data_IF_352367404835
#
_entry.id   IF_352367404835
#
_cell.length_a   1.000
_cell.length_b   1.000
_cell.length_c   1.000
_cell.angle_alpha   90.00
_cell.angle_beta   90.00
_cell.angle_gamma   90.00
#
_symmetry.space_group_name_H-M   'P 1'
#
loop_
_entity.id
_entity.type
_entity.pdbx_description
1 polymer ?
#
# COMPACT_ATOMS: atom_id res chain seq x y z
N UNK A 1 -10.51 15.39 -10.03
CA UNK A 1 -9.82 14.85 -10.89
C UNK A 1 -9.15 13.30 -10.19
N UNK A 2 -9.28 12.60 -10.66
CA UNK A 2 -9.09 11.12 -10.90
C UNK A 2 -7.59 10.85 -10.43
N UNK A 3 -7.24 10.19 -9.26
CA UNK A 3 -5.77 10.18 -8.93
C UNK A 3 -5.32 8.55 -9.95
N UNK A 4 -6.11 7.46 -9.59
CA UNK A 4 -6.47 6.35 -10.36
C UNK A 4 -7.83 6.01 -10.99
N UNK A 5 -7.31 5.98 -12.32
CA UNK A 5 -8.17 5.26 -13.18
C UNK A 5 -8.16 4.16 -14.04
N UNK A 6 -9.23 2.76 -13.56
CA UNK A 6 -8.79 1.92 -14.14
C UNK A 6 -10.20 1.68 -14.98
N UNK A 7 -10.08 1.19 -16.39
CA UNK A 7 -11.48 1.25 -17.52
C UNK A 7 -11.26 -0.56 -18.27
N UNK A 8 -12.40 -1.22 -17.94
CA UNK A 8 -12.58 -2.27 -18.71
C UNK A 8 -11.16 -3.60 -17.99
N UNK A 9 -10.68 -3.62 -17.23
CA UNK A 9 -9.89 -4.37 -16.76
C UNK A 9 -10.20 -5.64 -16.83
N UNK A 10 -9.75 -6.40 -17.66
CA UNK A 10 -10.37 -8.22 -17.52
C UNK A 10 -8.79 -8.98 -17.16
N UNK A 11 -8.82 -10.11 -16.33
CA UNK A 11 -7.69 -11.34 -16.71
C UNK A 11 -8.63 -12.40 -16.45
N UNK A 12 -7.98 -13.05 -16.92
CA UNK A 12 -8.12 -15.03 -17.11
C UNK A 12 -6.92 -15.78 -16.48
N UNK A 13 -7.60 -16.94 -16.23
CA UNK A 13 -6.60 -17.92 -15.35
C UNK A 13 -7.24 -19.38 -15.94
N UNK A 14 -6.65 -19.92 -16.53
CA UNK A 14 -7.18 -21.56 -17.35
C UNK A 14 -8.52 -20.93 -17.70
N UNK A 15 -9.22 -20.36 -18.43
CA UNK A 15 -10.91 -20.17 -18.87
C UNK A 15 -11.33 -19.53 -17.84
N UNK A 16 -10.88 -19.29 -16.29
CA UNK A 16 -11.73 -18.85 -15.63
C UNK A 16 -11.45 -17.01 -15.58
N UNK A 17 -12.79 -16.58 -16.06
CA UNK A 17 -12.08 -15.35 -15.96
C UNK A 17 -12.28 -14.84 -14.38
N UNK A 18 -11.04 -14.60 -13.54
CA UNK A 18 -11.09 -14.04 -12.34
C UNK A 18 -11.54 -12.01 -12.14
N UNK A 19 -11.16 -11.37 -13.38
CA UNK A 19 -11.60 -10.14 -13.25
C UNK A 19 -11.82 -9.57 -14.41
N UNK A 20 -13.54 -9.46 -14.40
CA UNK A 20 -13.89 -9.22 -15.89
C UNK A 20 -14.48 -8.09 -15.73
N UNK A 21 -14.06 -7.29 -16.68
CA UNK A 21 -14.72 -5.61 -16.93
C UNK A 21 -14.56 -4.62 -15.72
N UNK A 22 -13.62 -4.50 -15.03
CA UNK A 22 -13.82 -3.98 -13.43
C UNK A 22 -13.35 -2.56 -14.21
N UNK A 23 -14.11 -1.92 -13.38
CA UNK A 23 -13.72 -0.09 -13.61
C UNK A 23 -14.32 0.06 -12.22
N UNK A 24 -13.24 1.18 -11.68
CA UNK A 24 -13.04 2.40 -11.00
C UNK A 24 -12.43 3.42 -11.24
N UNK A 25 -12.71 4.69 -10.20
CA UNK A 25 -12.07 5.80 -10.51
C UNK A 25 -11.86 5.85 -8.93
N UNK A 26 -10.70 6.95 -8.60
CA UNK A 26 -10.35 7.03 -7.07
C UNK A 26 -9.81 8.66 -7.16
N UNK A 27 -10.31 9.43 -6.26
CA UNK A 27 -9.68 10.99 -6.36
C UNK A 27 -8.94 11.11 -5.68
N UNK A 28 -7.64 12.21 -5.40
CA UNK A 28 -6.77 12.48 -4.94
C UNK A 28 -7.20 12.61 -3.23
N UNK A 29 -6.31 12.23 -2.38
CA UNK A 29 -6.92 12.16 -0.59
C UNK A 29 -7.74 11.23 -0.74
N UNK A 30 -8.60 10.33 -1.20
CA UNK A 30 -9.48 9.54 -1.22
C UNK A 30 -9.27 8.56 -0.45
N UNK A 31 -10.20 8.10 0.74
CA UNK A 31 -10.36 6.60 1.19
C UNK A 31 -11.36 5.98 0.60
N UNK A 32 -10.64 4.90 -0.07
CA UNK A 32 -11.88 4.30 -1.21
C UNK A 32 -11.75 2.37 -0.67
N UNK A 33 -12.72 2.03 -0.39
CA UNK A 33 -12.41 0.29 -0.07
C UNK A 33 -13.31 -0.61 -1.18
N UNK A 34 -12.60 -1.65 -1.33
CA UNK A 34 -13.05 -2.53 -2.09
C UNK A 34 -13.19 -3.53 -1.43
N UNK A 35 -14.58 -4.47 -1.12
CA UNK A 35 -14.98 -5.37 -0.85
C UNK A 35 -15.83 -6.15 -1.53
N UNK A 36 -15.74 -7.67 -0.79
CA UNK A 36 -16.58 -8.77 -1.58
C UNK A 36 -16.13 -10.13 -0.55
N UNK A 37 -16.94 -11.19 -1.36
CA UNK A 37 -16.41 -12.63 -0.56
C UNK A 37 -15.45 -12.73 -0.64
N UNK A 38 -14.85 -14.08 -0.29
CA UNK A 38 -13.30 -14.42 -0.32
C UNK A 38 -13.27 -15.26 -1.70
N UNK A 39 -13.10 -14.90 -2.77
CA UNK A 39 -12.31 -15.30 -4.22
C UNK A 39 -13.47 -14.65 -5.23
N UNK A 40 -13.66 -13.53 -4.62
CA UNK A 40 -14.69 -12.64 -5.50
C UNK A 40 -13.71 -11.45 -6.74
N UNK A 41 -11.90 -11.73 -6.19
CA UNK A 41 -11.08 -11.82 -7.19
C UNK A 41 -10.44 -9.95 -6.98
N UNK A 42 -9.98 -9.72 -5.28
CA UNK A 42 -10.23 -8.31 -4.90
C UNK A 42 -8.35 -8.00 -4.70
N UNK A 43 -7.91 -9.35 -4.19
CA UNK A 43 -6.06 -9.59 -4.24
C UNK A 43 -6.14 -9.78 -5.83
N UNK A 44 -7.01 -10.25 -6.57
CA UNK A 44 -6.43 -10.31 -8.05
C UNK A 44 -6.28 -8.69 -8.88
N UNK A 45 -7.23 -8.01 -8.44
CA UNK A 45 -7.22 -6.41 -8.58
C UNK A 45 -5.87 -5.84 -8.51
N UNK A 46 -6.04 -5.87 -6.94
CA UNK A 46 -4.39 -5.68 -6.41
C UNK A 46 -3.50 -6.43 -7.24
N UNK A 47 -3.02 -6.96 -7.93
CA UNK A 47 -1.75 -7.91 -8.32
C UNK A 47 -1.79 -7.12 -10.05
N UNK A 48 -2.90 -6.74 -10.53
CA UNK A 48 -2.86 -5.70 -11.53
C UNK A 48 -2.44 -4.61 -11.05
N UNK A 49 -3.20 -3.95 -10.30
CA UNK A 49 -2.25 -2.71 -10.20
C UNK A 49 -1.21 -2.75 -10.00
N UNK A 50 -0.76 -3.74 -9.11
CA UNK A 50 0.99 -3.89 -8.45
C UNK A 50 1.68 -4.47 -9.76
N UNK A 51 1.33 -4.58 -10.88
CA UNK A 51 2.22 -5.39 -12.02
C UNK A 51 2.61 -6.67 -11.88
N UNK A 52 2.18 -7.30 -10.25
CA UNK A 52 2.54 -9.08 -10.14
C UNK A 52 1.54 -9.94 -11.64
N UNK A 53 0.30 -9.15 -12.00
CA UNK A 53 -0.30 -9.97 -13.39
C UNK A 53 -0.08 -8.62 -14.24
N UNK A 54 -0.03 -9.47 -15.56
CA UNK A 54 -0.65 -8.57 -16.41
C UNK A 54 -2.13 -8.82 -17.05
N UNK A 55 -2.85 -7.58 -17.58
CA UNK A 55 -4.26 -7.66 -17.76
C UNK A 55 -4.34 -8.69 -18.92
N UNK A 56 -5.45 -9.18 -19.51
CA UNK A 56 -5.71 -9.57 -20.75
C UNK A 56 -5.78 -8.05 -21.56
N UNK A 57 -7.28 -7.51 -20.84
CA UNK A 57 -8.04 -6.28 -21.35
C UNK A 57 -7.61 -4.92 -20.17
N UNK A 58 -8.14 -4.23 -20.83
CA UNK A 58 -7.86 -2.63 -20.68
C UNK A 58 -7.19 -2.06 -19.94
N UNK A 59 -7.56 -0.52 -19.32
CA UNK A 59 -6.17 0.31 -18.82
C UNK A 59 -6.27 0.27 -17.57
N UNK A 60 -4.96 0.90 -16.78
CA UNK A 60 -4.82 1.41 -15.44
C UNK A 60 -4.29 2.89 -15.70
N UNK A 61 -4.96 4.03 -15.35
CA UNK A 61 -3.80 5.20 -14.99
C UNK A 61 -3.87 5.89 -14.16
N UNK A 62 -2.16 5.78 -13.45
CA UNK A 62 -2.03 6.94 -12.29
C UNK A 62 -1.76 8.67 -12.22
N UNK A 63 -2.38 9.05 -11.72
CA UNK A 63 -1.90 10.75 -12.08
C UNK A 63 -2.00 11.02 -13.89
N UNK A 64 -2.90 10.57 -14.51
CA UNK A 64 -2.94 11.00 -16.21
C UNK A 64 -1.72 9.87 -16.96
N UNK A 65 -0.99 8.91 -16.03
CA UNK A 65 0.20 7.93 -16.69
C UNK A 65 -0.36 6.83 -16.82
N UNK A 66 -0.74 6.20 -17.90
CA UNK A 66 -0.66 4.39 -17.97
C UNK A 66 0.72 4.34 -17.68
N UNK A 67 -0.17 2.77 -16.90
CA UNK A 67 1.17 2.38 -16.26
C UNK A 67 0.50 0.92 -16.60
N UNK A 68 -0.59 0.51 -17.20
CA UNK A 68 -0.81 -1.20 -17.51
C UNK A 68 0.12 -2.23 -18.09
N UNK A 69 0.34 -3.31 -17.36
CA UNK A 69 0.95 -3.66 -17.59
C UNK A 69 2.52 -3.62 -17.31
N UNK A 70 2.88 -2.74 -16.91
CA UNK A 70 4.67 -2.34 -16.33
C UNK A 70 5.05 -3.61 -15.39
N UNK A 71 6.02 -3.61 -15.03
CA UNK A 71 6.74 -4.00 -14.22
C UNK A 71 6.06 -3.37 -12.47
N UNK A 72 6.47 -4.75 -11.69
CA UNK A 72 6.26 -4.07 -10.19
C UNK A 72 7.44 -2.95 -9.66
N UNK A 73 8.86 -3.08 -10.37
CA UNK A 73 9.26 -1.53 -9.91
C UNK A 73 9.12 -1.00 -10.40
N UNK A 74 8.62 -0.20 -11.77
CA UNK A 74 8.26 0.99 -12.62
C UNK A 74 6.86 1.19 -12.36
N UNK A 75 5.75 0.68 -11.54
CA UNK A 75 4.63 1.18 -11.00
C UNK A 75 5.21 1.29 -9.57
N UNK A 76 6.00 0.56 -9.40
CA UNK A 76 6.22 1.31 -7.40
C UNK A 76 6.89 2.81 -7.60
N UNK A 77 7.48 3.33 -8.54
CA UNK A 77 8.51 4.47 -9.01
C UNK A 77 7.42 5.41 -9.39
N UNK A 78 6.56 5.07 -10.60
CA UNK A 78 5.22 6.01 -10.67
C UNK A 78 4.29 6.45 -9.16
N UNK A 79 4.31 5.86 -8.28
CA UNK A 79 3.44 6.40 -6.83
C UNK A 79 2.96 5.45 -6.50
N UNK A 80 2.80 3.77 -6.67
CA UNK A 80 1.32 2.74 -5.99
C UNK A 80 2.68 2.03 -4.62
N UNK A 81 2.25 2.01 -3.76
CA UNK A 81 2.74 1.34 -2.62
C UNK A 81 1.67 0.02 -2.32
N UNK A 82 2.03 -0.94 -1.40
CA UNK A 82 1.21 -1.95 -1.17
C UNK A 82 1.82 -2.85 -0.13
N UNK A 83 1.09 -3.31 1.27
CA UNK A 83 0.97 -3.74 2.07
C UNK A 83 0.57 -5.28 1.80
N UNK A 84 0.51 -5.94 2.47
CA UNK A 84 0.29 -7.89 1.86
C UNK A 84 -0.69 -8.25 3.60
N UNK A 85 -1.69 -8.87 3.21
CA UNK A 85 -2.07 -9.54 4.21
C UNK A 85 -1.33 -9.93 5.43
N UNK A 86 -0.14 -11.20 4.57
CA UNK A 86 0.69 -11.64 5.63
C UNK A 86 1.84 -10.66 5.89
N UNK A 87 2.09 -9.81 6.87
CA UNK A 87 3.01 -9.31 6.90
C UNK A 87 4.53 -9.55 6.27
N UNK A 88 4.83 -8.62 5.51
CA UNK A 88 6.29 -8.72 4.79
C UNK A 88 7.69 -7.52 5.33
N UNK A 89 7.48 -8.18 6.51
CA UNK A 89 8.92 -7.49 6.74
C UNK A 89 10.07 -7.88 6.98
N UNK A 90 11.41 -7.63 6.53
CA UNK A 90 12.88 -7.93 7.23
C UNK A 90 13.16 -8.23 8.21
N UNK A 91 12.60 -9.44 8.83
CA UNK A 91 12.55 -10.00 10.49
C UNK A 91 14.08 -9.53 11.08
N UNK A 92 14.75 -9.79 10.12
CA UNK A 92 16.28 -10.06 10.98
C UNK A 92 17.07 -8.67 10.94
N UNK A 93 16.40 -7.92 10.15
CA UNK A 93 17.17 -5.96 10.34
C UNK A 93 16.14 -5.08 10.91
N UNK A 94 16.31 -4.73 11.47
CA UNK A 94 16.37 -3.82 12.68
C UNK A 94 14.90 -2.74 12.27
N UNK A 95 13.74 -2.08 12.90
CA UNK A 95 13.50 -1.27 12.80
C UNK A 95 13.42 -0.31 11.75
N UNK A 96 14.51 0.49 12.08
CA UNK A 96 14.87 1.88 11.23
C UNK A 96 15.76 1.33 9.97
N UNK A 97 16.17 0.04 9.46
CA UNK A 97 16.76 -0.26 8.82
C UNK A 97 15.32 -1.18 7.90
N UNK A 98 14.32 -1.50 8.09
CA UNK A 98 13.09 -2.02 7.62
C UNK A 98 12.50 -0.50 6.95
N UNK A 99 12.00 0.64 7.55
CA UNK A 99 11.96 1.65 6.92
C UNK A 99 12.58 2.42 5.71
N UNK A 100 14.17 2.31 6.19
CA UNK A 100 15.40 3.00 5.20
C UNK A 100 15.36 1.89 4.00
N UNK A 101 14.57 0.62 4.03
CA UNK A 101 14.90 0.26 2.56
C UNK A 101 13.61 0.20 1.55
N UNK A 102 12.45 1.06 2.17
CA UNK A 102 11.68 2.04 1.44
C UNK A 102 12.74 3.03 0.94
N UNK A 103 12.83 3.86 1.91
CA UNK A 103 13.67 5.10 0.94
C UNK A 103 14.52 5.28 0.01
N UNK A 104 15.10 3.94 -0.24
CA UNK A 104 15.70 3.56 -1.87
C UNK A 104 15.47 3.68 -3.01
N UNK A 105 14.14 4.37 -2.73
CA UNK A 105 13.30 5.05 -4.16
C UNK A 105 13.99 6.29 -4.38
N UNK A 106 14.38 6.77 -3.19
CA UNK A 106 14.32 8.57 -3.68
C UNK A 106 15.97 9.27 -3.32
N UNK A 107 16.50 8.60 -2.29
CA UNK A 107 18.00 8.19 -2.01
C UNK A 107 18.62 7.72 -3.00
N UNK A 108 19.49 8.23 -3.67
CA UNK A 108 20.45 7.02 -4.27
C UNK A 108 21.35 7.88 -4.33
N UNK A 109 22.93 6.83 -4.53
CA UNK A 109 23.97 6.77 -4.13
C UNK A 109 24.81 6.10 -5.15
N UNK A 110 26.27 6.14 -6.12
CA UNK A 110 26.57 5.41 -6.63
C UNK A 110 27.01 4.19 -6.08
N UNK A 111 26.97 2.79 -6.50
CA UNK A 111 27.62 1.45 -6.18
C UNK A 111 28.99 1.72 -5.59
N UNK A 112 29.53 2.56 -6.66
CA UNK A 112 31.01 2.58 -6.13
C UNK A 112 31.12 3.42 -4.33
N UNK A 113 30.27 4.97 -4.88
CA UNK A 113 30.57 5.17 -3.62
C UNK A 113 29.83 4.29 -2.08
N UNK A 114 28.81 3.46 -2.34
CA UNK A 114 28.56 2.48 -1.43
C UNK A 114 29.84 1.33 -1.02
N UNK A 115 30.31 1.03 -1.93
CA UNK A 115 31.48 0.30 -1.15
C UNK A 115 32.73 0.98 -0.73
N UNK A 116 33.05 2.24 -1.42
CA UNK A 116 34.40 2.88 -0.70
C UNK A 116 33.96 3.69 -0.01
N UNK A 117 33.01 3.74 0.53
CA UNK A 117 32.06 4.53 2.21
C UNK A 117 32.73 5.90 1.49
N UNK A 118 32.31 6.92 0.33
CA UNK A 118 32.93 8.00 -0.07
C UNK A 118 31.98 9.22 0.65
N UNK A 119 32.46 10.45 1.29
CA UNK A 119 31.43 11.12 1.95
C UNK A 119 30.30 11.13 1.89
N UNK A 120 29.92 11.26 0.04
CA UNK A 120 28.52 11.47 -0.18
C UNK A 120 27.96 10.32 0.25
N UNK A 121 28.26 9.20 0.11
CA UNK A 121 27.04 7.58 1.05
C UNK A 121 26.89 8.39 2.04
N UNK A 122 28.23 8.95 3.55
CA UNK A 122 27.52 9.06 5.03
C UNK A 122 26.60 9.71 4.84
N UNK A 123 26.66 10.84 3.98
CA UNK A 123 25.71 12.03 3.84
C UNK A 123 23.94 11.64 3.37
N UNK A 124 24.22 11.05 2.41
CA UNK A 124 22.55 10.09 2.20
C UNK A 124 22.54 9.53 3.12
N UNK A 125 23.05 8.41 4.05
CA UNK A 125 22.67 7.98 5.03
C UNK A 125 22.36 8.45 6.22
N UNK A 126 22.74 9.25 6.40
CA UNK A 126 22.12 9.97 7.77
C UNK A 126 21.10 10.73 7.51
N UNK A 127 20.90 11.67 6.05
CA UNK A 127 19.42 11.88 5.93
C UNK A 127 18.25 10.99 5.22
N UNK A 128 18.65 9.61 5.05
CA UNK A 128 17.63 8.59 5.30
C UNK A 128 17.54 7.87 6.65
N UNK A 129 18.62 8.23 7.83
CA UNK A 129 18.03 7.83 9.03
C UNK A 129 17.62 8.76 9.44
N UNK A 130 17.44 9.89 9.06
CA UNK A 130 16.51 11.23 9.54
C UNK A 130 15.56 11.09 9.10
N UNK A 131 15.21 10.81 8.17
CA UNK A 131 13.35 10.80 7.53
C UNK A 131 12.93 9.80 7.55
N UNK A 132 14.21 8.37 7.93
CA UNK A 132 13.37 7.14 8.59
C UNK A 132 12.81 7.01 10.04
N UNK A 133 13.72 7.81 10.97
CA UNK A 133 12.97 8.41 12.03
C UNK A 133 11.95 9.31 12.34
N UNK A 134 11.89 10.03 11.44
CA UNK A 134 10.80 11.11 11.51
C UNK A 134 9.02 9.85 11.25
N UNK A 135 9.53 9.10 10.61
CA UNK A 135 8.44 8.47 9.73
C UNK A 135 8.10 7.29 10.91
N UNK A 136 9.11 6.58 11.51
CA UNK A 136 8.82 6.05 12.89
C UNK A 136 8.49 6.83 14.36
N UNK A 137 8.58 8.26 14.47
CA UNK A 137 7.59 8.86 15.41
C UNK A 137 6.58 8.96 14.96
N UNK A 138 6.13 8.90 13.66
CA UNK A 138 4.45 9.19 13.47
C UNK A 138 3.97 8.06 13.73
N UNK A 139 4.59 7.09 14.15
CA UNK A 139 3.82 5.37 13.93
C UNK A 139 3.85 4.78 15.63
N UNK A 140 4.81 6.29 16.45
CA UNK A 140 4.92 5.68 17.87
C UNK A 140 6.34 4.52 17.79
N UNK A 141 7.32 4.07 16.99
CA UNK A 141 8.11 3.04 16.94
C UNK A 141 9.24 3.76 16.64
N UNK A 142 9.91 4.92 17.01
CA UNK A 142 11.39 5.21 17.44
C UNK A 142 11.85 5.36 19.04
N UNK A 143 11.00 4.53 19.57
CA UNK A 143 12.03 3.79 20.73
C UNK A 143 12.19 2.50 20.48
N UNK A 144 11.73 1.92 19.61
CA UNK A 144 11.84 0.80 18.99
C UNK A 144 12.51 0.54 17.79
N UNK A 145 13.76 1.30 17.56
CA UNK A 145 14.06 1.75 16.43
C UNK A 145 15.14 0.53 15.95
N UNK A 146 16.05 0.49 17.19
CA UNK A 146 17.03 -0.84 16.94
C UNK A 146 16.64 -2.24 17.28
N UNK A 147 15.36 -2.75 17.64
CA UNK A 147 14.52 -3.42 17.93
C UNK A 147 14.75 -4.84 16.77
N UNK A 148 14.54 -5.98 16.20
CA UNK A 148 14.41 -6.66 15.69
C UNK A 148 13.28 -6.78 14.76
N UNK A 149 12.89 -6.20 13.61
CA UNK A 149 11.44 -6.14 13.36
C UNK A 149 10.51 -7.11 13.77
N UNK A 150 10.87 -8.62 14.06
CA UNK A 150 10.38 -9.92 14.68
C UNK A 150 10.02 -9.66 15.72
N UNK A 151 10.69 -8.84 16.60
CA UNK A 151 10.38 -8.59 18.55
C UNK A 151 9.41 -7.76 18.40
N UNK A 152 8.95 -6.64 17.36
CA UNK A 152 7.58 -6.51 17.89
C UNK A 152 6.25 -7.13 17.77
N UNK A 153 5.20 -6.55 18.76
CA UNK A 153 4.05 -7.32 18.43
C UNK A 153 3.39 -6.95 17.51
N UNK A 154 2.41 -7.71 17.17
CA UNK A 154 2.15 -7.71 15.98
C UNK A 154 1.40 -6.55 15.27
N UNK A 155 0.82 -5.55 16.00
CA UNK A 155 0.10 -4.52 15.50
C UNK A 155 1.12 -3.67 15.35
N UNK A 156 2.30 -3.58 15.96
CA UNK A 156 3.31 -2.93 15.75
C UNK A 156 3.81 -3.34 14.52
N UNK A 157 4.43 -4.40 14.32
CA UNK A 157 4.71 -5.21 13.25
C UNK A 157 3.89 -4.62 11.66
N UNK A 158 2.59 -4.60 12.32
CA UNK A 158 1.60 -4.14 11.06
C UNK A 158 1.83 -2.21 10.61
N UNK A 159 2.42 -1.39 11.27
CA UNK A 159 2.47 -0.15 11.81
C UNK A 159 4.02 0.02 10.71
N UNK A 160 4.91 -0.92 11.51
CA UNK A 160 6.01 -0.54 10.38
C UNK A 160 5.99 -1.26 9.02
N UNK A 161 5.26 -1.97 8.51
CA UNK A 161 5.15 -2.25 7.43
C UNK A 161 4.50 -0.99 6.24
N UNK A 162 3.50 -0.50 7.30
CA UNK A 162 3.05 0.67 6.69
C UNK A 162 3.62 2.13 6.30
N UNK A 163 4.60 2.09 7.84
CA UNK A 163 5.42 2.81 7.76
C UNK A 163 6.69 2.58 6.47
N UNK A 164 7.32 1.70 6.29
CA UNK A 164 8.01 1.23 4.97
C UNK A 164 7.51 1.62 4.12
N UNK A 165 5.97 1.84 3.60
CA UNK A 165 5.17 1.19 2.16
C UNK A 165 5.55 3.02 2.34
N UNK A 166 4.74 4.04 3.28
CA UNK A 166 5.33 5.25 3.15
C UNK A 166 6.65 5.67 2.54
N UNK A 167 7.72 5.29 3.34
CA UNK A 167 8.57 5.55 2.90
C UNK A 167 9.08 5.33 1.70
N UNK A 168 8.70 4.82 0.49
CA UNK A 168 8.43 4.89 -0.77
C UNK A 168 7.94 6.02 -1.15
N UNK A 169 7.29 7.11 -0.78
CA UNK A 169 6.69 8.15 -1.22
C UNK A 169 5.59 8.16 -1.96
N UNK A 170 4.65 7.21 -1.78
CA UNK A 170 3.78 7.04 -2.74
C UNK A 170 2.62 8.13 -3.17
N UNK A 171 1.87 7.80 -4.33
CA UNK A 171 0.51 8.68 -4.24
C UNK A 171 -0.52 7.80 -3.72
N UNK A 172 -0.56 6.81 -4.26
CA UNK A 172 -1.10 5.68 -3.65
C UNK A 172 -0.99 4.83 -3.01
N UNK A 173 -1.55 4.13 -1.65
CA UNK A 173 -1.45 2.96 -0.99
C UNK A 173 -2.40 2.13 -0.66
N UNK A 174 -1.93 0.86 -1.02
CA UNK A 174 -2.91 -0.34 -1.60
C UNK A 174 -2.83 -1.05 0.00
N UNK A 175 -4.02 -1.18 0.97
CA UNK A 175 -3.54 -1.78 2.17
C UNK A 175 -4.46 -3.04 1.92
N UNK A 176 -4.32 -4.32 1.85
CA UNK A 176 -4.79 -5.39 1.43
C UNK A 176 -5.13 -6.14 2.82
N UNK A 177 -6.46 -6.24 3.41
CA UNK A 177 -7.04 -6.61 4.93
C UNK A 177 -5.81 -6.50 6.20
N UNK A 178 -5.38 -4.99 6.20
CA UNK A 178 -4.60 -4.77 7.35
C UNK A 178 -4.74 -5.34 8.87
N UNK A 179 -6.04 -5.35 9.18
CA UNK A 179 -6.86 -5.72 10.19
C UNK A 179 -6.85 -6.91 10.48
N UNK A 180 -6.70 -7.84 9.42
CA UNK A 180 -6.83 -9.53 10.07
C UNK A 180 -5.54 -10.17 10.87
N UNK A 181 -6.51 -10.83 11.80
CA UNK A 181 -5.97 -11.26 12.88
C UNK A 181 -5.76 -10.62 14.09
N UNK A 182 -6.09 -9.12 14.05
CA UNK A 182 -6.34 -7.84 15.07
C UNK A 182 -7.09 -8.02 16.44
N UNK A 183 -6.99 -7.77 17.50
CA UNK A 183 -8.31 -7.46 18.92
C UNK A 183 -9.21 -6.33 17.65
N UNK A 184 -10.20 -6.11 18.51
CA UNK A 184 -10.70 -5.07 18.44
C UNK A 184 -9.97 -3.48 18.70
N UNK A 185 -9.42 -3.26 19.80
CA UNK A 185 -8.23 -2.46 20.05
C UNK A 185 -7.43 -2.12 19.02
N UNK A 186 -6.73 -2.96 19.33
CA UNK A 186 -5.53 -2.78 18.13
C UNK A 186 -6.03 -2.53 16.70
N UNK A 187 -7.59 -2.97 16.17
CA UNK A 187 -8.30 -2.28 14.51
C UNK A 187 -8.65 -0.76 14.89
N UNK A 188 -9.12 -0.52 16.48
CA UNK A 188 -9.32 1.04 16.42
C UNK A 188 -8.23 1.91 16.16
N UNK A 189 -7.05 1.17 16.68
CA UNK A 189 -5.42 2.11 16.51
C UNK A 189 -5.44 2.08 15.25
N UNK A 190 -5.38 0.98 14.54
CA UNK A 190 -4.80 0.69 12.91
C UNK A 190 -5.80 1.68 12.23
N UNK A 191 -7.40 1.88 12.31
CA UNK A 191 -8.42 3.05 11.78
C UNK A 191 -7.82 3.96 11.93
N UNK A 192 -7.49 4.84 13.18
CA UNK A 192 -7.15 5.89 13.59
C UNK A 192 -5.86 6.30 12.63
N UNK A 193 -4.62 5.21 12.58
CA UNK A 193 -3.46 5.74 11.98
C UNK A 193 -3.76 5.37 10.38
N UNK A 194 -4.88 4.86 9.75
CA UNK A 194 -5.35 5.31 8.32
C UNK A 194 -5.73 6.63 8.29
N UNK A 195 -6.48 6.87 9.09
CA UNK A 195 -7.11 7.88 8.99
C UNK A 195 -6.11 9.32 9.10
N UNK A 196 -5.00 8.91 10.46
CA UNK A 196 -3.55 9.74 10.40
C UNK A 196 -2.95 9.93 9.36
N UNK A 197 -2.55 8.96 8.59
CA UNK A 197 -1.99 9.02 7.22
C UNK A 197 -2.07 9.76 5.82
N UNK A 198 -3.84 9.14 5.57
CA UNK A 198 -4.75 10.03 4.62
C UNK A 198 -4.36 11.60 5.08
N UNK A 199 -5.20 12.03 6.14
CA UNK A 199 -4.90 13.31 6.41
C UNK A 199 -3.28 14.14 6.13
N UNK A 200 -2.62 13.26 6.99
CA UNK A 200 -1.18 14.29 7.18
C UNK A 200 0.09 14.16 6.01
N UNK A 201 -0.31 12.95 5.16
CA UNK A 201 0.71 12.91 3.76
C UNK A 201 0.04 13.24 2.80
N UNK A 202 -1.46 13.39 2.62
CA UNK A 202 -2.08 13.85 1.84
C UNK A 202 -2.01 12.66 0.38
N UNK A 203 -2.49 11.40 1.87
CA UNK A 203 -2.39 10.17 1.11
C UNK A 203 -3.89 9.62 0.38
N UNK A 204 -3.80 9.07 -1.01
CA UNK A 204 -5.00 8.46 -1.21
C UNK A 204 -5.02 6.72 -1.01
N UNK A 205 -5.93 6.09 -0.27
CA UNK A 205 -5.29 5.11 0.32
C UNK A 205 -6.94 4.05 -0.70
N UNK A 206 -6.69 3.04 -1.39
CA UNK A 206 -7.06 1.96 -1.87
C UNK A 206 -7.22 0.40 -0.36
N UNK A 207 -8.67 0.48 -0.21
CA UNK A 207 -8.48 -0.57 1.74
C UNK A 207 -9.15 -1.66 0.59
N UNK A 208 -8.30 -3.10 0.76
CA UNK A 208 -9.44 -4.40 0.52
C UNK A 208 -10.14 -4.58 2.53
N UNK A 209 -11.40 -5.11 2.66
CA UNK A 209 -11.76 -5.58 3.25
C UNK A 209 -12.56 -6.52 3.51
N UNK A 210 -12.43 -7.13 4.89
CA UNK A 210 -13.84 -8.09 4.78
C UNK A 210 -15.21 -7.72 6.39
N UNK A 211 -14.83 -6.96 7.09
CA UNK A 211 -14.75 -6.21 7.68
C UNK A 211 -15.93 -5.11 7.48
N UNK A 212 -17.45 -4.93 7.76
CA UNK A 212 -18.08 -3.98 7.29
C UNK A 212 -17.95 -2.53 8.20
N UNK A 213 -17.19 -2.89 9.35
CA UNK A 213 -17.97 -2.05 10.61
C UNK A 213 -16.73 -1.06 10.45
N UNK A 214 -15.31 -1.27 9.82
CA UNK A 214 -14.38 -0.86 9.75
C UNK A 214 -13.95 -0.37 8.34
N UNK A 215 -15.23 -0.84 7.12
CA UNK A 215 -15.08 -0.02 6.13
C UNK A 215 -16.10 0.84 6.01
N UNK A 216 -17.23 1.16 6.38
CA UNK A 216 -18.01 2.04 6.71
C UNK A 216 -17.55 2.91 7.63
N UNK A 217 -16.43 2.57 8.41
CA UNK A 217 -16.08 3.46 9.43
C UNK A 217 -14.97 4.63 8.69
N UNK A 218 -14.23 4.21 7.54
CA UNK A 218 -13.11 5.45 7.30
C UNK A 218 -13.50 5.24 5.70
N UNK A 219 -14.29 4.38 5.02
CA UNK A 219 -13.33 4.99 3.72
C UNK A 219 -15.05 5.48 3.26
N UNK A 220 -14.72 6.48 2.66
CA UNK A 220 -15.74 7.70 1.92
C UNK A 220 -17.04 7.01 0.71
N UNK A 221 -16.46 6.08 0.02
CA UNK A 221 -16.78 5.26 -1.12
C UNK A 221 -16.24 3.89 -1.10
N UNK A 222 -17.00 3.09 -1.76
CA UNK A 222 -16.50 1.72 -1.84
C UNK A 222 -17.59 1.30 -3.05
N UNK A 223 -16.46 0.12 -4.00
CA UNK A 223 -16.72 -0.73 -4.71
C UNK A 223 -17.30 -2.36 -3.85
N UNK A 224 -18.02 -3.08 -4.07
CA UNK A 224 -18.57 -4.32 -4.33
C UNK A 224 -18.36 -5.11 -5.19
N UNK A 225 -17.59 -6.39 -4.97
CA UNK A 225 -16.93 -7.24 -5.89
C UNK A 225 -17.70 -8.37 -6.18
N UNK A 226 -18.40 -8.94 -6.69
CA UNK A 226 -18.39 -10.63 -6.81
C UNK A 226 -18.26 -11.59 -8.46
N UNK A 227 -17.69 -12.41 -8.07
CA UNK A 227 -16.84 -13.53 -9.42
C UNK A 227 -16.44 -12.38 -10.12
N UNK A 228 -15.02 -11.69 -9.62
CA UNK A 228 -14.66 -10.98 -10.51
C UNK A 228 -15.27 -9.69 -11.75
N UNK A 229 -16.38 -9.23 -10.88
CA UNK A 229 -17.37 -8.46 -11.37
C UNK A 229 -17.72 -7.41 -10.20
N UNK A 230 -18.20 -5.85 -10.77
CA UNK A 230 -18.56 -4.81 -9.68
C UNK A 230 -20.23 -5.15 -9.66
N UNK A 231 -20.49 -5.31 -8.73
CA UNK A 231 -21.98 -4.97 -8.19
C UNK A 231 -22.87 -3.76 -8.33
N UNK A 232 -21.77 -3.11 -7.22
CA UNK A 232 -22.25 -2.07 -7.16
C UNK A 232 -21.02 -0.68 -6.29
N UNK A 233 -21.25 0.42 -6.64
CA UNK A 233 -20.39 1.25 -6.40
C UNK A 233 -21.29 2.66 -5.81
N UNK A 234 -20.68 3.12 -4.68
CA UNK A 234 -21.32 4.33 -3.79
C UNK A 234 -20.37 4.69 -2.55
N UNK A 235 -21.11 5.82 -1.99
CA UNK A 235 -20.73 6.59 -0.73
C UNK A 235 -21.48 5.04 0.28
N UNK A 236 -20.38 5.34 1.16
CA UNK A 236 -20.88 4.19 2.59
C UNK A 236 -22.22 4.86 3.04
N UNK A 237 -22.35 5.68 3.35
CA UNK A 237 -23.71 5.91 3.82
C UNK A 237 -25.20 5.95 2.98
N UNK A 238 -24.97 5.49 1.89
CA UNK A 238 -26.46 5.41 1.08
C UNK A 238 -26.54 4.40 1.17
#
# INVERSE_FOLDING_TARGET
MALLEVKNLSISFGGLKAVDNFQISIEKGQLYGLIGPNGAGKTTIFNLLTGVYKPDAGSIELAGVNITGRKTTEINQAGIARTFQNIRLFKDLSVLDNVKAGLHNHYRYSTTAGIFRFPNYFKVEKQMDERAMELLKVFGLDEECDYKASNLPYGKQRKLEIARALATEPKLLLLDEPAAGMNPNETAELMDTIRFVRDNFDMTILLIEHDMKLVSGICEELTVLNFGQVLCQGETGA
#
